data_IF_688124954047
#
_entry.id   IF_688124954047
#
_cell.length_a   1.000
_cell.length_b   1.000
_cell.length_c   1.000
_cell.angle_alpha   90.00
_cell.angle_beta   90.00
_cell.angle_gamma   90.00
#
_symmetry.space_group_name_H-M   'P 1'
#
loop_
_entity.id
_entity.type
_entity.pdbx_description
1 polymer ?
#
# COMPACT_ATOMS: atom_id res chain seq x y z
N UNK A 1 -2.57 5.73 -21.39
CA UNK A 1 -1.98 6.87 -21.63
C UNK A 1 -2.25 8.16 -20.89
N UNK A 2 -3.23 8.45 -20.79
CA UNK A 2 -3.96 9.86 -20.18
C UNK A 2 -4.10 9.41 -18.97
N UNK A 3 -4.91 8.07 -18.54
CA UNK A 3 -4.80 7.66 -17.15
C UNK A 3 -3.22 7.95 -16.39
N UNK A 4 -2.61 7.12 -16.96
CA UNK A 4 -1.06 7.68 -16.18
C UNK A 4 -0.54 8.91 -16.42
N UNK A 5 -0.81 9.70 -17.56
CA UNK A 5 -0.74 11.65 -17.62
C UNK A 5 -1.04 11.96 -16.20
N UNK A 6 -2.52 11.69 -16.01
CA UNK A 6 -3.20 12.11 -15.10
C UNK A 6 -3.08 12.05 -13.39
N UNK A 7 -2.90 10.99 -13.17
CA UNK A 7 -1.91 10.17 -12.14
C UNK A 7 -0.81 11.02 -11.73
N UNK A 8 0.15 10.71 -13.04
CA UNK A 8 1.41 11.75 -12.81
C UNK A 8 1.34 12.99 -12.37
N UNK A 9 -0.07 14.13 -12.78
CA UNK A 9 -0.04 14.90 -12.08
C UNK A 9 -0.48 14.85 -10.61
N UNK A 10 -1.27 14.62 -10.20
CA UNK A 10 -1.76 14.40 -8.74
C UNK A 10 -0.74 14.09 -7.93
N UNK A 11 0.37 12.87 -8.76
CA UNK A 11 1.72 12.66 -7.74
C UNK A 11 2.29 13.95 -7.51
N UNK A 12 2.28 14.46 -8.43
CA UNK A 12 3.15 15.67 -8.68
C UNK A 12 2.90 17.05 -7.95
N UNK A 13 1.94 16.64 -7.32
CA UNK A 13 1.42 17.84 -6.61
C UNK A 13 1.14 18.87 -7.51
N UNK A 14 1.01 18.73 -9.10
CA UNK A 14 0.28 19.71 -9.95
C UNK A 14 -1.21 19.77 -10.07
N UNK A 15 -1.99 19.54 -8.93
CA UNK A 15 -3.30 19.23 -9.14
C UNK A 15 -4.11 20.52 -7.72
N UNK A 16 -4.80 21.03 -7.24
CA UNK A 16 -5.40 21.28 -6.12
C UNK A 16 -6.31 20.51 -5.86
N UNK A 17 -6.36 20.67 -3.97
CA UNK A 17 -6.98 19.81 -3.53
C UNK A 17 -8.52 19.58 -3.51
N UNK A 18 -9.19 21.30 -4.66
CA UNK A 18 -10.44 20.62 -5.42
C UNK A 18 -10.48 19.86 -6.04
N UNK A 19 -9.37 20.03 -7.23
CA UNK A 19 -9.76 19.08 -8.48
C UNK A 19 -9.00 17.54 -7.97
N UNK A 20 -8.52 17.24 -7.26
CA UNK A 20 -8.19 16.10 -6.59
C UNK A 20 -9.47 15.25 -5.71
N UNK A 21 -9.93 16.00 -4.99
CA UNK A 21 -11.15 15.67 -4.32
C UNK A 21 -12.24 14.92 -5.77
N UNK A 22 -12.85 16.17 -6.48
CA UNK A 22 -13.25 16.29 -7.49
C UNK A 22 -12.91 14.90 -8.53
N UNK A 23 -11.43 14.54 -8.64
CA UNK A 23 -11.08 13.26 -9.44
C UNK A 23 -11.12 11.78 -8.27
N UNK A 24 -11.04 12.41 -7.60
CA UNK A 24 -11.28 10.65 -6.91
C UNK A 24 -13.04 10.61 -6.72
N UNK A 25 -13.77 11.63 -6.49
CA UNK A 25 -15.40 11.26 -6.67
C UNK A 25 -15.65 10.58 -8.10
N UNK A 26 -15.71 11.10 -8.80
CA UNK A 26 -15.79 10.98 -10.43
C UNK A 26 -15.50 9.93 -10.18
N UNK A 27 -13.93 9.63 -10.33
CA UNK A 27 -13.49 7.98 -10.50
C UNK A 27 -14.46 6.86 -9.93
N UNK A 28 -14.74 7.82 -8.24
CA UNK A 28 -15.46 6.42 -7.58
C UNK A 28 -17.01 6.31 -8.16
N UNK A 29 -17.33 7.54 -8.57
CA UNK A 29 -18.80 7.17 -8.89
C UNK A 29 -18.82 6.37 -10.57
N UNK A 30 -17.72 6.69 -11.58
CA UNK A 30 -17.73 6.09 -13.09
C UNK A 30 -17.28 4.48 -12.44
N UNK A 31 -16.85 4.16 -11.64
CA UNK A 31 -15.54 2.85 -11.52
C UNK A 31 -14.22 2.90 -12.49
N UNK A 32 -13.46 2.78 -11.91
CA UNK A 32 -12.40 2.51 -12.60
C UNK A 32 -12.70 1.15 -13.31
N UNK A 33 -11.71 1.32 -14.81
CA UNK A 33 -11.26 0.41 -15.84
C UNK A 33 -9.99 -0.18 -15.40
N UNK A 34 -9.66 -1.67 -16.07
CA UNK A 34 -8.58 -2.06 -15.78
C UNK A 34 -7.38 -1.72 -16.71
N UNK A 35 -7.58 -0.76 -17.75
CA UNK A 35 -6.43 0.51 -18.47
C UNK A 35 -6.09 1.08 -17.39
N UNK A 36 -7.30 1.89 -16.89
CA UNK A 36 -7.02 3.15 -15.84
C UNK A 36 -6.36 2.99 -14.72
N UNK A 37 -6.57 1.81 -14.22
CA UNK A 37 -5.85 0.86 -13.38
C UNK A 37 -4.50 0.46 -13.53
N UNK A 38 -4.42 0.26 -14.88
CA UNK A 38 -2.74 -0.47 -15.53
C UNK A 38 -2.07 1.12 -15.53
N UNK A 39 -2.68 2.11 -16.29
CA UNK A 39 -2.19 3.88 -15.79
C UNK A 39 -1.87 4.27 -14.99
N UNK A 40 -2.46 4.01 -13.75
CA UNK A 40 -2.00 4.64 -12.21
C UNK A 40 -0.71 4.33 -12.14
N UNK A 41 -1.00 2.77 -11.90
CA UNK A 41 0.10 2.05 -11.47
C UNK A 41 1.37 2.08 -12.18
N UNK A 42 1.54 2.25 -13.35
CA UNK A 42 2.91 2.73 -14.44
C UNK A 42 3.21 4.03 -13.59
N UNK A 43 2.49 5.11 -13.48
CA UNK A 43 2.54 6.26 -13.28
C UNK A 43 3.13 6.46 -11.34
N UNK A 44 2.98 5.43 -10.31
CA UNK A 44 3.04 5.23 -9.59
C UNK A 44 4.57 4.46 -9.64
N UNK A 45 4.92 3.35 -10.09
CA UNK A 45 5.98 2.62 -10.50
C UNK A 45 7.17 3.86 -11.17
N UNK A 46 7.18 4.94 -11.59
CA UNK A 46 7.58 5.58 -12.70
C UNK A 46 8.21 6.32 -11.40
N UNK A 47 7.33 6.96 -10.54
CA UNK A 47 8.02 7.62 -9.10
C UNK A 47 8.37 6.81 -8.21
N UNK A 48 8.28 5.59 -8.14
CA UNK A 48 9.06 4.93 -6.98
C UNK A 48 10.42 5.38 -7.04
N UNK A 49 10.65 5.01 -6.12
CA UNK A 49 12.44 5.57 -6.12
C UNK A 49 12.98 4.22 -4.98
N UNK A 50 12.59 3.00 -5.41
CA UNK A 50 12.75 1.67 -4.32
C UNK A 50 14.45 1.35 -4.85
N UNK A 51 14.72 0.33 -3.91
CA UNK A 51 16.09 -0.01 -4.42
C UNK A 51 16.00 -1.26 -4.63
N UNK A 52 16.84 -1.89 -5.15
CA UNK A 52 17.07 -3.08 -5.72
C UNK A 52 17.11 -4.01 -4.36
N UNK A 53 15.98 -4.76 -4.29
CA UNK A 53 15.62 -5.61 -2.60
C UNK A 53 15.22 -6.48 -2.91
N UNK A 54 15.94 -7.52 -2.69
CA UNK A 54 15.16 -8.96 -3.75
C UNK A 54 14.56 -9.34 -2.37
N UNK A 55 12.44 -10.09 -2.71
CA UNK A 55 11.50 -10.11 -1.67
C UNK A 55 10.78 -11.62 -2.82
N UNK A 56 10.66 -12.28 -1.88
CA UNK A 56 9.84 -13.47 -2.57
C UNK A 56 8.55 -13.13 -2.83
N UNK A 57 7.98 -12.21 -1.85
CA UNK A 57 6.40 -11.96 -1.41
C UNK A 57 5.99 -10.38 -1.17
N UNK A 58 5.61 -10.20 -1.88
CA UNK A 58 4.65 -8.95 -1.64
C UNK A 58 3.27 -8.75 -1.14
N UNK A 59 3.30 -8.34 0.65
CA UNK A 59 1.81 -8.50 0.85
C UNK A 59 1.62 -6.92 1.76
N UNK A 60 0.67 -6.41 0.71
CA UNK A 60 -0.71 -5.56 0.80
C UNK A 60 -1.11 -5.64 1.57
N UNK A 61 -1.68 -4.63 3.32
CA UNK A 61 -2.20 -5.19 4.32
C UNK A 61 -2.78 -3.89 4.63
N UNK A 62 -3.62 -3.32 3.50
CA UNK A 62 -4.55 -2.20 3.27
C UNK A 62 -5.80 -2.15 3.93
N UNK A 63 -6.22 -3.12 4.29
CA UNK A 63 -7.70 -3.97 4.87
C UNK A 63 -7.56 -4.14 6.24
N UNK A 64 -8.41 -2.65 7.45
CA UNK A 64 -8.06 -3.32 8.24
C UNK A 64 -9.56 -4.33 8.85
N UNK A 65 -9.35 -5.05 9.75
CA UNK A 65 -10.18 -6.38 10.33
C UNK A 65 -11.45 -5.63 11.28
N UNK A 66 -12.26 -5.95 11.43
CA UNK A 66 -14.14 -5.66 11.84
C UNK A 66 -14.15 -6.76 12.92
N UNK A 67 -13.78 -8.32 12.99
CA UNK A 67 -14.02 -9.23 13.77
C UNK A 67 -13.07 -10.05 14.01
N UNK A 68 -11.97 -10.03 13.43
CA UNK A 68 -10.70 -10.57 13.66
C UNK A 68 -9.44 -10.26 13.77
N UNK A 69 -8.65 -10.70 14.48
CA UNK A 69 -7.45 -10.52 14.49
C UNK A 69 -6.44 -10.49 13.42
N UNK A 70 -5.68 -10.24 12.86
CA UNK A 70 -4.84 -10.32 11.55
C UNK A 70 -3.99 -11.17 11.88
N UNK A 71 -4.90 -12.74 11.80
CA UNK A 71 -4.04 -14.28 12.08
C UNK A 71 -2.81 -14.23 10.94
N UNK A 72 -2.86 -13.77 9.48
CA UNK A 72 -2.22 -13.66 8.51
C UNK A 72 -0.93 -13.28 9.33
N UNK A 73 -0.56 -12.84 9.79
CA UNK A 73 0.76 -12.28 10.83
C UNK A 73 1.54 -13.34 11.46
N UNK A 74 0.93 -14.03 11.91
CA UNK A 74 1.44 -15.24 12.27
C UNK A 74 1.79 -16.21 11.13
N UNK A 75 1.14 -16.29 10.08
CA UNK A 75 1.25 -17.02 8.66
C UNK A 75 2.62 -16.42 7.84
N UNK A 76 2.71 -14.70 8.01
CA UNK A 76 4.34 -14.37 7.74
C UNK A 76 5.11 -14.62 8.65
N UNK A 77 4.96 -14.41 9.90
CA UNK A 77 6.47 -14.75 10.64
C UNK A 77 6.80 -16.23 10.22
N UNK A 78 5.68 -16.87 10.26
CA UNK A 78 5.56 -18.46 10.35
C UNK A 78 7.15 -19.03 8.63
N UNK A 79 6.25 -18.17 7.62
CA UNK A 79 7.01 -17.89 6.62
C UNK A 79 8.45 -17.56 6.30
N UNK A 80 8.66 -16.63 6.77
CA UNK A 80 9.76 -15.55 7.48
C UNK A 80 11.03 -16.62 8.34
N UNK A 81 10.17 -16.78 9.07
CA UNK A 81 11.28 -18.12 9.70
C UNK A 81 11.69 -19.63 9.06
N UNK A 82 11.14 -19.52 8.63
CA UNK A 82 11.44 -20.71 7.03
C UNK A 82 12.19 -19.86 5.84
N UNK A 83 12.68 -18.29 6.01
CA UNK A 83 13.93 -18.41 4.86
C UNK A 83 13.05 -17.25 3.86
N UNK A 84 11.82 -17.05 3.92
CA UNK A 84 11.07 -16.93 3.36
C UNK A 84 10.90 -15.20 2.95
N UNK A 85 11.07 -14.23 1.83
CA UNK A 85 11.50 -12.98 2.30
C UNK A 85 9.90 -11.97 1.99
N UNK A 86 9.40 -11.40 2.75
CA UNK A 86 8.20 -10.98 2.67
C UNK A 86 8.37 -9.08 3.19
N UNK A 87 8.25 -8.78 1.96
CA UNK A 87 7.91 -7.38 2.31
C UNK A 87 6.22 -6.68 2.48
N UNK A 88 5.92 -6.97 3.54
CA UNK A 88 4.89 -6.13 4.11
C UNK A 88 4.43 -4.38 3.33
N UNK A 89 3.48 -4.24 2.98
CA UNK A 89 3.01 -2.78 3.30
C UNK A 89 1.51 -2.27 3.67
N UNK A 90 0.93 -1.17 3.83
CA UNK A 90 0.13 -0.82 4.47
C UNK A 90 -0.53 0.60 4.68
N UNK A 91 -1.31 1.50 4.77
CA UNK A 91 -2.14 2.51 5.16
C UNK A 91 -2.03 2.65 6.70
N UNK A 92 -2.47 3.97 6.88
CA UNK A 92 -2.93 4.19 8.36
C UNK A 92 -4.19 3.51 8.77
N UNK A 93 -4.68 4.01 10.40
CA UNK A 93 -6.02 3.56 10.19
C UNK A 93 -6.97 4.67 9.51
N UNK A 94 -7.33 3.96 8.38
CA UNK A 94 -8.42 5.08 8.01
C UNK A 94 -10.42 5.10 8.44
N UNK A 95 -10.41 3.60 8.96
CA UNK A 95 -11.79 3.47 9.51
C UNK A 95 -11.66 3.06 10.92
N UNK A 96 -12.65 3.68 11.57
CA UNK A 96 -12.56 3.81 12.74
C UNK A 96 -13.30 2.32 13.33
N UNK A 97 -13.07 1.97 14.73
CA UNK A 97 -13.55 0.33 14.97
C UNK A 97 -12.72 -0.64 14.07
N UNK A 98 -11.80 -0.81 13.41
CA UNK A 98 -10.96 -1.67 12.50
C UNK A 98 -9.47 -1.82 13.59
N UNK A 99 -9.02 -2.93 13.23
CA UNK A 99 -7.76 -3.25 13.66
C UNK A 99 -7.06 -3.16 12.26
N UNK A 100 -5.71 -2.60 11.89
CA UNK A 100 -5.08 -2.35 11.03
C UNK A 100 -3.36 -3.11 11.47
N UNK A 101 -2.89 -3.55 10.54
CA UNK A 101 -1.56 -4.43 10.58
C UNK A 101 -0.44 -3.32 11.62
N UNK A 102 -0.03 -2.24 11.11
CA UNK A 102 0.56 -1.43 12.09
C UNK A 102 0.20 -1.46 13.46
N UNK A 103 -0.65 -1.52 13.91
CA UNK A 103 -1.13 -1.56 15.03
C UNK A 103 -0.66 -2.59 16.31
N UNK A 104 -0.23 -3.43 15.82
CA UNK A 104 0.21 -5.16 15.72
C UNK A 104 1.15 -5.72 16.04
N UNK A 105 2.21 -4.75 14.94
CA UNK A 105 3.58 -4.86 14.74
C UNK A 105 4.17 -5.29 15.74
N UNK A 106 4.04 -4.18 16.93
CA UNK A 106 5.17 -4.29 17.95
C UNK A 106 4.50 -5.92 18.61
N UNK A 107 3.46 -5.84 18.91
CA UNK A 107 3.16 -7.25 19.95
C UNK A 107 3.65 -8.71 19.04
N UNK A 108 3.99 -8.25 18.17
CA UNK A 108 4.10 -9.55 16.77
C UNK A 108 6.22 -9.15 16.31
N UNK A 109 6.80 -8.61 17.25
CA UNK A 109 7.88 -8.24 16.91
C UNK A 109 8.43 -8.12 15.18
N UNK A 110 7.69 -7.27 14.93
CA UNK A 110 7.50 -7.22 13.24
C UNK A 110 8.19 -6.03 12.89
N UNK A 111 9.52 -5.53 12.61
CA UNK A 111 9.84 -4.22 12.32
C UNK A 111 9.14 -3.40 11.29
N UNK A 112 8.54 -2.14 12.46
CA UNK A 112 8.40 -1.31 11.05
C UNK A 112 9.25 -0.61 10.78
N UNK A 113 9.44 -0.18 9.26
CA UNK A 113 10.08 0.25 8.49
C UNK A 113 10.03 1.97 7.89
N UNK A 114 11.05 2.56 8.08
CA UNK A 114 10.58 4.10 8.00
C UNK A 114 11.16 4.67 6.34
N UNK A 115 11.91 3.89 5.83
CA UNK A 115 12.36 3.79 4.78
C UNK A 115 13.16 2.62 4.18
N UNK A 116 13.68 3.10 3.02
CA UNK A 116 14.21 1.28 2.46
C UNK A 116 15.40 0.71 3.11
N UNK A 117 15.93 1.78 3.68
CA UNK A 117 17.86 1.12 4.40
C UNK A 117 17.16 0.39 5.25
N UNK A 118 16.13 1.11 6.32
CA UNK A 118 15.36 -0.18 7.27
C UNK A 118 14.58 -0.94 6.90
N UNK A 119 13.83 -1.25 5.52
CA UNK A 119 13.63 -2.29 4.90
C UNK A 119 14.41 -3.39 4.50
N UNK A 120 15.46 -3.09 3.97
CA UNK A 120 16.95 -3.87 3.96
C UNK A 120 17.30 -4.79 5.27
N UNK A 121 17.54 -4.08 5.70
CA UNK A 121 18.08 -4.01 7.41
C UNK A 121 17.07 -5.37 8.04
N UNK A 122 15.87 -5.12 7.44
CA UNK A 122 14.96 -5.55 8.23
C UNK A 122 14.87 -7.20 7.87
N UNK A 123 14.60 -7.15 6.38
CA UNK A 123 14.77 -8.63 5.83
C UNK A 123 15.98 -9.16 5.81
N UNK A 124 17.08 -8.90 6.19
CA UNK A 124 18.43 -8.90 5.97
C UNK A 124 18.42 -10.25 7.75
N UNK A 125 18.01 -9.28 8.20
CA UNK A 125 18.17 -10.13 9.68
C UNK A 125 17.00 -11.20 9.97
N UNK A 126 15.47 -11.23 9.29
CA UNK A 126 14.82 -11.55 9.64
C UNK A 126 13.90 -12.19 8.78
N UNK A 127 13.79 -11.82 7.29
CA UNK A 127 13.26 -11.94 5.89
C UNK A 127 11.32 -11.59 6.27
N UNK A 128 11.44 -10.11 6.78
CA UNK A 128 10.20 -9.92 7.01
C UNK A 128 10.25 -8.51 7.62
N UNK A 129 10.14 -7.42 6.71
CA UNK A 129 9.18 -5.62 6.76
C UNK A 129 7.82 -5.66 6.67
N UNK A 130 7.80 -4.46 7.62
CA UNK A 130 6.76 -3.88 6.96
C UNK A 130 7.19 -1.93 7.03
N UNK A 131 6.74 -1.79 5.87
CA UNK A 131 6.90 -0.18 5.51
C UNK A 131 5.47 0.20 5.30
N UNK A 132 4.79 1.56 6.10
CA UNK A 132 3.72 2.40 5.98
C UNK A 132 3.64 2.99 4.39
N UNK A 133 2.85 3.30 3.69
CA UNK A 133 2.57 3.50 2.65
C UNK A 133 3.28 5.56 2.21
N UNK A 134 3.18 6.15 3.39
CA UNK A 134 3.66 7.38 3.44
C UNK A 134 5.20 7.04 3.87
N UNK A 135 5.48 6.21 4.47
CA UNK A 135 7.44 6.56 3.98
C UNK A 135 7.80 6.14 2.41
N UNK A 136 7.02 5.91 1.82
CA UNK A 136 7.84 5.56 0.21
C UNK A 136 6.93 5.66 -1.03
N UNK A 137 5.72 5.89 -0.30
CA UNK A 137 4.83 6.92 -1.26
C UNK A 137 4.04 8.02 -1.10
N UNK A 138 4.33 8.92 -0.45
CA UNK A 138 3.43 9.99 0.43
C UNK A 138 2.12 10.67 -0.16
N UNK A 139 2.24 10.80 -1.52
CA UNK A 139 1.56 11.78 -2.38
C UNK A 139 0.16 10.33 -2.52
N UNK A 140 0.63 8.78 -2.50
CA UNK A 140 -0.66 8.32 -2.37
C UNK A 140 -0.86 8.12 -1.15
N UNK A 141 -0.65 8.15 -0.33
CA UNK A 141 -0.98 8.14 1.34
C UNK A 141 -1.73 9.38 1.46
N UNK A 142 -1.68 10.70 0.88
CA UNK A 142 -2.52 11.88 1.43
C UNK A 142 -3.70 11.67 0.28
N UNK A 143 -4.05 10.63 -1.12
CA UNK A 143 -4.50 10.70 -1.79
C UNK A 143 -5.62 9.40 -1.13
N UNK A 144 -5.27 8.97 0.02
CA UNK A 144 -6.24 7.64 0.94
C UNK A 144 -6.79 8.72 2.07
N UNK A 145 -5.87 9.21 2.29
CA UNK A 145 -6.42 10.11 3.59
C UNK A 145 -7.29 11.11 3.45
N UNK A 146 -7.45 11.39 2.15
CA UNK A 146 -8.97 12.41 1.01
C UNK A 146 -10.42 11.38 1.68
N UNK A 147 -10.29 10.41 2.01
CA UNK A 147 -11.55 9.51 2.38
C UNK A 147 -11.93 10.26 3.73
N UNK A 148 -11.43 10.73 4.91
CA UNK A 148 -11.57 11.42 6.01
C UNK A 148 -12.09 12.84 5.76
N UNK A 149 -12.50 13.18 4.54
CA UNK A 149 -13.01 14.47 3.89
C UNK A 149 -14.00 14.57 3.14
N UNK A 150 -13.71 13.37 2.33
CA UNK A 150 -15.05 12.72 1.21
C UNK A 150 -16.18 11.69 2.04
N UNK A 151 -15.83 11.19 2.89
CA UNK A 151 -16.50 10.26 3.62
C UNK A 151 -16.35 8.95 2.98
N UNK A 152 -15.63 8.55 2.20
CA UNK A 152 -16.07 7.22 1.20
C UNK A 152 -14.38 6.76 0.90
N UNK A 153 -14.31 6.12 0.19
CA UNK A 153 -13.59 5.21 0.23
C UNK A 153 -13.28 5.26 -2.26
N UNK A 154 -12.01 5.65 -2.45
CA UNK A 154 -11.57 6.19 -3.60
C UNK A 154 -11.39 4.98 -4.12
N UNK A 155 -10.79 4.71 -5.58
CA UNK A 155 -10.08 3.78 -6.08
C UNK A 155 -8.61 3.46 -5.92
N UNK A 156 -7.72 4.54 -5.48
CA UNK A 156 -6.85 4.42 -5.22
C UNK A 156 -6.37 3.51 -4.01
N UNK A 157 -7.46 2.91 -2.87
CA UNK A 157 -7.31 1.95 -1.90
C UNK A 157 -7.34 0.70 -2.88
N UNK A 158 -7.47 0.48 -3.81
CA UNK A 158 -7.34 -0.63 -4.82
C UNK A 158 -6.40 -0.69 -5.11
N UNK A 159 -5.58 0.09 -5.70
CA UNK A 159 -4.92 0.86 -6.80
C UNK A 159 -3.13 0.21 -5.70
N UNK A 160 -3.08 0.90 -4.71
CA UNK A 160 -2.20 0.37 -3.40
C UNK A 160 -1.76 -0.85 -3.26
N UNK A 161 -2.62 -1.80 -3.54
CA UNK A 161 -2.55 -3.38 -3.89
C UNK A 161 -1.80 -4.20 -4.24
N UNK A 162 -1.99 -3.39 -5.85
CA UNK A 162 -1.59 -4.00 -6.88
C UNK A 162 -0.11 -3.43 -7.14
N UNK A 163 0.75 -2.98 -6.10
CA UNK A 163 1.62 -1.90 -6.76
C UNK A 163 2.85 -2.70 -6.65
N UNK A 164 3.53 -3.76 -5.78
CA UNK A 164 4.40 -4.91 -5.91
C UNK A 164 5.63 -4.10 -6.23
N UNK A 165 5.98 -2.79 -4.98
CA UNK A 165 7.22 -1.75 -5.23
C UNK A 165 8.56 -2.55 -5.27
N UNK A 166 8.62 -3.59 -4.86
CA UNK A 166 10.12 -4.52 -4.70
C UNK A 166 9.97 -5.54 -6.07
N UNK A 167 9.14 -5.72 -6.61
CA UNK A 167 9.03 -6.51 -7.93
C UNK A 167 9.06 -8.07 -7.59
N UNK A 168 8.46 -8.35 -6.19
CA UNK A 168 8.17 -9.94 -5.74
C UNK A 168 7.46 -10.88 -7.06
N UNK A 169 8.16 -11.83 -6.82
CA UNK A 169 7.30 -13.06 -7.62
C UNK A 169 6.18 -13.30 -7.64
N UNK A 170 5.78 -12.95 -6.07
CA UNK A 170 4.66 -13.41 -5.24
C UNK A 170 3.77 -12.22 -4.71
N UNK A 171 2.86 -12.40 -5.46
CA UNK A 171 1.53 -11.04 -4.39
C UNK A 171 0.67 -12.18 -3.66
N UNK A 172 0.44 -11.61 -2.37
CA UNK A 172 -0.78 -12.05 -1.38
C UNK A 172 -1.81 -10.92 -1.22
N UNK A 173 -2.91 -10.99 -1.88
CA UNK A 173 -3.92 -9.71 -1.70
C UNK A 173 -5.07 -10.67 -1.23
N UNK A 174 -5.63 -9.79 0.04
CA UNK A 174 -6.78 -9.98 0.44
C UNK A 174 -8.37 -9.30 -0.26
N UNK A 175 -8.76 -10.12 -0.71
CA UNK A 175 -10.04 -9.60 -1.56
C UNK A 175 -10.97 -10.04 -0.53
N UNK A 176 -12.06 -9.51 -0.57
CA UNK A 176 -13.48 -9.49 0.24
C UNK A 176 -14.97 -10.01 -0.80
N UNK A 177 -14.52 -10.05 -1.92
CA UNK A 177 -15.82 -10.33 -3.20
C UNK A 177 -15.06 -11.59 -4.13
#
# INVERSE_FOLDING_TARGET
EEAREAMGMLLDGKAEDTQLGAFLMLLRHKEESAEELAGFTEAVRERLKAPAIAVDIDWPTYAGKKRHLPWYLLAAKCLARNGVRIFMHGGGAHTAGRMYTEQQLELLDIPRCENWADASSALDRGNLAFMPLGAWMPGLQHMIDQRNILGLRSPIHSLARILNPLGARCGLQSIFH
#
